data_IF_823259431903
#
_entry.id   IF_823259431903
#
_cell.length_a   1.000
_cell.length_b   1.000
_cell.length_c   1.000
_cell.angle_alpha   90.00
_cell.angle_beta   90.00
_cell.angle_gamma   90.00
#
_symmetry.space_group_name_H-M   'P 1'
#
loop_
_entity.id
_entity.type
_entity.pdbx_description
1 polymer ?
#
# COMPACT_ATOMS: atom_id res chain seq x y z
N UNK A 1 28.83 13.65 4.61
CA UNK A 1 30.20 13.36 3.81
C UNK A 1 29.28 12.54 2.19
N UNK A 2 28.20 11.64 2.84
CA UNK A 2 27.44 11.18 1.40
C UNK A 2 26.24 12.30 0.86
N UNK A 3 25.84 12.76 1.30
CA UNK A 3 25.16 14.46 1.25
C UNK A 3 25.50 15.29 -0.16
N UNK A 4 26.92 15.23 0.07
CA UNK A 4 27.39 16.32 -0.67
C UNK A 4 28.36 15.31 -2.26
N UNK A 5 28.49 14.09 -2.21
CA UNK A 5 29.18 13.07 -2.92
C UNK A 5 27.84 13.45 -4.37
N UNK A 6 28.70 13.03 -5.71
CA UNK A 6 27.93 13.11 -7.28
C UNK A 6 27.24 11.91 -6.77
N UNK A 7 25.87 11.55 -7.67
CA UNK A 7 24.94 10.36 -7.75
C UNK A 7 25.79 9.44 -8.00
N UNK A 8 27.04 9.08 -8.90
CA UNK A 8 27.64 8.23 -9.54
C UNK A 8 28.75 7.62 -8.14
N UNK A 9 28.91 8.49 -7.03
CA UNK A 9 29.41 7.95 -5.78
C UNK A 9 28.73 7.27 -4.62
N UNK A 10 26.91 8.03 -4.82
CA UNK A 10 26.37 7.72 -3.67
C UNK A 10 25.75 5.97 -4.50
N UNK A 11 25.75 6.12 -5.65
CA UNK A 11 25.20 4.92 -6.42
C UNK A 11 26.10 3.25 -6.05
N UNK A 12 26.93 3.81 -5.93
CA UNK A 12 28.39 3.24 -5.75
C UNK A 12 28.54 2.61 -4.34
N UNK A 13 27.84 3.78 -3.32
CA UNK A 13 28.00 3.60 -2.03
C UNK A 13 26.85 2.28 -1.71
N UNK A 14 25.51 2.58 -2.28
CA UNK A 14 24.34 2.14 -2.26
C UNK A 14 24.47 0.38 -2.50
N UNK A 15 25.57 0.36 -3.88
CA UNK A 15 25.98 -1.28 -4.18
C UNK A 15 27.05 -1.99 -3.78
N UNK A 16 27.83 -1.02 -3.13
CA UNK A 16 28.51 -1.54 -2.03
C UNK A 16 28.16 -1.90 -0.54
N UNK A 17 27.01 -1.17 0.16
CA UNK A 17 26.30 -1.29 1.16
C UNK A 17 25.06 -2.85 0.64
N UNK A 18 25.00 -2.97 -0.40
CA UNK A 18 23.80 -4.29 -0.87
C UNK A 18 24.51 -5.57 -0.85
N UNK A 19 25.80 -5.46 -1.32
CA UNK A 19 26.55 -6.35 -1.45
C UNK A 19 27.90 -6.77 -0.06
N UNK A 20 27.74 -6.09 0.81
CA UNK A 20 28.45 -6.39 2.03
C UNK A 20 27.34 -6.61 3.13
N UNK A 21 26.00 -6.65 2.67
CA UNK A 21 24.64 -6.81 3.57
C UNK A 21 24.21 -8.14 3.11
N UNK A 22 24.42 -8.47 1.76
CA UNK A 22 24.32 -10.01 1.54
C UNK A 22 25.69 -10.88 1.83
N UNK A 23 26.92 -10.03 2.23
CA UNK A 23 27.95 -11.35 2.21
C UNK A 23 28.07 -11.09 4.15
N UNK A 24 27.34 -10.45 5.03
CA UNK A 24 28.05 -10.16 6.85
C UNK A 24 26.96 -11.36 7.10
N UNK A 25 27.49 -12.42 7.96
CA UNK A 25 27.44 -13.44 8.86
C UNK A 25 26.66 -13.07 9.67
N UNK A 26 27.69 -11.81 10.84
CA UNK A 26 27.09 -11.15 11.51
C UNK A 26 26.10 -10.30 11.84
N UNK A 27 25.22 -11.02 12.54
CA UNK A 27 23.52 -10.06 12.93
C UNK A 27 23.46 -8.75 13.50
N UNK A 28 24.51 -8.35 14.27
CA UNK A 28 24.48 -6.77 14.54
C UNK A 28 25.34 -5.93 13.01
N UNK A 29 25.94 -6.42 12.26
CA UNK A 29 26.51 -5.77 11.37
C UNK A 29 25.19 -5.78 10.34
N UNK A 30 24.24 -6.75 10.35
CA UNK A 30 23.68 -6.83 8.93
C UNK A 30 22.20 -5.52 9.72
N UNK A 31 21.92 -5.95 10.95
CA UNK A 31 21.08 -4.33 11.48
C UNK A 31 21.57 -3.38 11.39
N UNK A 32 22.58 -3.33 11.42
CA UNK A 32 23.53 -2.01 11.48
C UNK A 32 23.31 -0.93 9.49
N UNK A 33 23.96 -2.19 8.60
CA UNK A 33 23.30 -2.43 7.47
C UNK A 33 22.17 -1.62 7.02
N UNK A 34 21.36 -2.43 7.40
CA UNK A 34 19.52 -2.07 7.51
C UNK A 34 19.01 -1.03 7.84
N UNK A 35 19.77 -0.45 8.77
CA UNK A 35 19.22 1.23 9.57
C UNK A 35 20.28 2.20 8.88
N UNK A 36 21.41 1.65 7.87
CA UNK A 36 21.86 3.02 7.36
C UNK A 36 21.09 2.72 6.25
N UNK A 37 20.51 2.13 5.73
CA UNK A 37 20.02 2.26 4.22
C UNK A 37 18.73 2.72 4.42
N UNK A 38 17.81 2.23 5.61
CA UNK A 38 16.96 2.99 5.97
C UNK A 38 16.96 4.53 6.37
N UNK A 39 18.09 5.10 7.04
CA UNK A 39 18.23 6.80 7.45
C UNK A 39 18.76 7.10 6.23
N UNK A 40 19.28 6.42 5.14
CA UNK A 40 20.03 7.13 4.02
C UNK A 40 18.11 7.22 3.21
N UNK A 41 17.17 6.45 2.90
CA UNK A 41 16.12 6.78 2.18
C UNK A 41 15.42 7.88 2.63
N UNK A 42 15.23 8.01 4.40
CA UNK A 42 14.69 9.15 4.83
C UNK A 42 15.74 11.01 4.84
N UNK A 43 16.72 10.52 4.06
CA UNK A 43 17.23 11.75 3.61
C UNK A 43 16.80 13.04 2.57
N UNK A 44 15.53 13.71 2.75
CA UNK A 44 14.97 15.17 2.28
C UNK A 44 16.09 15.44 1.05
N UNK A 45 17.10 15.48 0.91
CA UNK A 45 18.11 15.68 -0.07
C UNK A 45 18.62 14.70 -0.83
N UNK A 46 18.03 13.35 -1.01
CA UNK A 46 17.89 12.57 -1.85
C UNK A 46 17.45 12.41 -2.88
N UNK A 47 18.07 12.23 -4.07
CA UNK A 47 17.42 12.31 -5.47
C UNK A 47 16.50 10.68 -5.60
N UNK A 48 15.35 11.38 -6.04
CA UNK A 48 14.40 10.10 -5.79
C UNK A 48 14.89 8.83 -6.47
N UNK A 49 15.54 9.03 -7.96
CA UNK A 49 15.94 7.53 -8.87
C UNK A 49 16.70 7.19 -7.64
N UNK A 50 17.66 7.12 -6.40
CA UNK A 50 18.34 6.79 -5.32
C UNK A 50 17.57 5.91 -4.35
N UNK A 51 16.24 6.62 -4.06
CA UNK A 51 15.04 6.25 -3.02
C UNK A 51 14.48 5.06 -3.61
N UNK A 52 14.24 4.49 -4.48
CA UNK A 52 13.79 2.97 -5.22
C UNK A 52 14.97 2.28 -4.52
N UNK A 53 16.22 2.25 -5.25
CA UNK A 53 17.06 1.78 -5.28
C UNK A 53 17.28 1.20 -3.54
N UNK A 54 17.79 2.28 -2.40
CA UNK A 54 17.66 2.03 -1.58
C UNK A 54 16.70 1.24 -0.71
N UNK A 55 15.64 1.21 -1.05
CA UNK A 55 14.53 0.70 -0.94
C UNK A 55 14.37 -1.23 -1.23
N UNK A 56 14.77 -0.98 -2.50
CA UNK A 56 15.06 -2.74 -2.77
C UNK A 56 16.64 -2.96 -2.14
N UNK A 57 17.35 -2.43 -1.85
CA UNK A 57 17.98 -2.95 -1.23
C UNK A 57 18.54 -3.83 -0.29
N UNK A 58 17.74 -2.47 0.94
CA UNK A 58 16.98 -3.03 2.24
C UNK A 58 16.06 -3.97 2.31
N UNK A 59 14.98 -4.18 1.65
CA UNK A 59 14.45 -5.77 1.07
C UNK A 59 15.12 -6.50 0.92
N UNK A 60 15.88 -6.50 -0.47
CA UNK A 60 16.49 -7.80 -0.49
C UNK A 60 17.48 -8.13 0.62
N UNK A 61 18.17 -7.54 1.63
CA UNK A 61 18.66 -8.20 2.22
C UNK A 61 18.10 -8.01 3.88
N UNK A 62 16.76 -7.56 3.87
CA UNK A 62 16.06 -8.38 5.17
C UNK A 62 15.00 -9.53 4.61
N UNK A 63 14.85 -10.01 3.38
CA UNK A 63 14.02 -11.06 3.16
C UNK A 63 14.89 -12.37 2.82
N UNK A 64 16.61 -12.16 2.30
CA UNK A 64 17.22 -13.42 2.12
C UNK A 64 17.67 -14.20 3.54
N UNK A 65 16.94 -13.28 4.61
CA UNK A 65 17.60 -14.28 6.00
C UNK A 65 16.44 -14.82 6.87
N UNK A 66 16.13 -15.52 6.22
CA UNK A 66 14.93 -16.51 6.60
C UNK A 66 14.40 -16.90 8.50
N UNK A 67 15.67 -16.81 9.00
CA UNK A 67 15.21 -17.23 11.18
C UNK A 67 16.05 -16.30 12.07
N UNK A 68 16.80 -14.92 11.47
CA UNK A 68 16.56 -14.30 12.68
C UNK A 68 15.83 -12.93 12.72
N UNK A 69 14.98 -12.31 11.40
CA UNK A 69 14.70 -10.94 11.33
C UNK A 69 13.10 -11.08 12.34
N UNK A 70 12.72 -11.48 12.86
CA UNK A 70 10.89 -11.45 12.80
C UNK A 70 10.75 -10.00 13.73
N UNK A 71 11.29 -9.89 14.37
CA UNK A 71 11.43 -8.54 15.27
C UNK A 71 11.55 -7.38 14.43
N UNK A 72 13.36 -7.82 13.91
CA UNK A 72 13.06 -6.53 13.17
C UNK A 72 12.89 -6.09 11.92
N UNK A 73 11.92 -6.94 10.96
CA UNK A 73 10.80 -6.73 10.42
C UNK A 73 9.76 -6.29 10.96
N UNK A 74 9.30 -7.06 11.93
CA UNK A 74 8.55 -6.18 12.47
C UNK A 74 8.66 -4.94 13.19
N UNK A 75 9.63 -4.57 13.09
CA UNK A 75 10.09 -3.01 14.12
C UNK A 75 9.66 -2.41 12.73
N UNK A 76 10.33 -2.71 11.51
CA UNK A 76 10.02 -1.80 10.14
C UNK A 76 9.24 -1.71 9.65
N UNK A 77 8.01 -2.59 10.14
CA UNK A 77 6.75 -2.63 9.28
C UNK A 77 5.97 -1.70 10.27
N UNK A 78 6.36 -2.07 12.01
CA UNK A 78 5.67 -0.27 12.72
C UNK A 78 6.13 1.11 12.33
N UNK A 79 7.26 1.31 12.02
CA UNK A 79 7.97 2.59 10.97
C UNK A 79 6.89 2.54 9.55
N UNK A 80 6.64 2.01 8.99
CA UNK A 80 5.61 2.13 7.44
C UNK A 80 4.61 2.04 8.21
N UNK A 81 4.05 1.50 8.93
CA UNK A 81 2.57 1.81 9.53
C UNK A 81 2.38 3.13 10.19
N UNK A 82 3.53 3.54 10.84
CA UNK A 82 3.93 4.94 11.11
C UNK A 82 3.67 6.12 10.24
N UNK A 83 4.34 5.94 8.99
CA UNK A 83 3.96 6.77 7.63
C UNK A 83 2.74 6.49 7.33
N UNK A 84 1.47 4.88 7.23
CA UNK A 84 0.59 5.30 6.77
C UNK A 84 -0.66 5.85 7.75
N UNK A 85 -0.22 5.93 9.05
CA UNK A 85 -0.96 6.50 9.80
C UNK A 85 -1.07 8.18 9.84
N UNK A 86 0.23 8.80 9.88
CA UNK A 86 0.47 9.98 10.11
C UNK A 86 0.74 10.77 8.41
N UNK A 87 -0.09 10.02 7.73
CA UNK A 87 -0.04 10.42 6.00
C UNK A 87 0.34 10.86 5.69
N UNK A 88 1.69 10.46 5.68
CA UNK A 88 3.28 10.84 5.12
C UNK A 88 3.33 10.55 3.48
N UNK A 89 3.11 11.45 2.88
CA UNK A 89 3.17 11.39 1.52
C UNK A 89 3.67 10.48 0.59
N UNK A 90 5.18 10.75 1.00
CA UNK A 90 6.37 10.37 0.80
C UNK A 90 6.92 8.51 1.22
N UNK A 91 6.29 8.57 1.87
CA UNK A 91 6.38 7.20 2.22
C UNK A 91 5.29 6.55 2.46
N UNK A 92 4.07 6.61 1.76
CA UNK A 92 3.15 6.01 1.86
C UNK A 92 2.63 5.03 1.50
N UNK A 93 3.64 5.07 -0.63
CA UNK A 93 3.30 3.85 -1.35
C UNK A 93 4.82 3.18 -1.21
N UNK A 94 5.55 3.49 -0.44
CA UNK A 94 6.66 2.71 -0.44
C UNK A 94 6.93 1.50 0.66
N UNK A 95 5.33 2.49 1.78
CA UNK A 95 5.46 1.58 2.97
C UNK A 95 4.51 0.25 2.87
N UNK A 96 3.23 1.13 1.66
CA UNK A 96 2.72 -0.35 1.22
C UNK A 96 3.17 -1.54 0.63
N UNK A 97 4.42 -0.92 -0.28
CA UNK A 97 4.75 -1.75 -0.92
C UNK A 97 6.05 -2.98 -0.03
N UNK A 98 6.33 -2.22 0.71
CA UNK A 98 7.35 -3.30 1.67
C UNK A 98 6.20 -4.02 2.64
N UNK A 99 5.40 -3.56 3.30
CA UNK A 99 4.11 -4.14 3.81
C UNK A 99 3.69 -5.65 2.91
N UNK A 100 3.64 -5.45 1.60
CA UNK A 100 2.55 -6.32 1.10
C UNK A 100 3.55 -7.48 0.30
N UNK A 101 4.97 -7.05 0.25
CA UNK A 101 6.00 -7.79 0.18
C UNK A 101 6.07 -9.34 1.52
N UNK A 102 6.47 -8.21 2.85
CA UNK A 102 6.27 -9.01 3.75
C UNK A 102 5.14 -10.16 4.09
N UNK A 103 4.14 -9.13 3.82
CA UNK A 103 2.94 -10.16 4.10
C UNK A 103 2.53 -11.74 3.44
N UNK A 104 3.19 -11.50 1.92
CA UNK A 104 3.39 -12.46 1.09
C UNK A 104 3.99 -13.82 1.85
N UNK A 105 5.11 -13.30 2.77
CA UNK A 105 6.25 -14.51 3.13
C UNK A 105 5.39 -14.86 4.48
N UNK A 106 4.79 -14.37 5.20
CA UNK A 106 4.66 -14.37 6.43
C UNK A 106 2.83 -14.36 6.99
N UNK A 107 1.98 -15.61 6.89
CA UNK A 107 0.73 -15.35 7.23
C UNK A 107 0.39 -15.05 9.19
N UNK A 108 1.26 -15.27 9.75
CA UNK A 108 1.12 -15.00 11.15
C UNK A 108 1.52 -13.03 11.17
N UNK A 109 2.20 -12.66 10.47
CA UNK A 109 2.81 -11.46 10.35
C UNK A 109 1.72 -10.53 9.62
N UNK A 110 0.89 -11.58 8.70
CA UNK A 110 -0.94 -9.97 8.59
C UNK A 110 -1.55 -10.47 9.61
N UNK A 111 -1.71 -11.17 10.50
CA UNK A 111 -2.81 -10.92 12.27
C UNK A 111 -1.76 -10.08 12.64
N UNK A 112 -0.71 -10.04 13.09
CA UNK A 112 -0.50 -8.76 13.54
C UNK A 112 -0.26 -7.75 13.01
N UNK A 113 -0.53 -7.17 11.85
CA UNK A 113 -0.89 -5.79 11.34
C UNK A 113 -2.62 -5.83 11.27
N UNK A 114 -3.25 -6.85 11.11
CA UNK A 114 -4.48 -6.24 11.14
C UNK A 114 -5.25 -6.36 12.06
N UNK A 115 -4.99 -7.10 12.99
CA UNK A 115 -5.55 -7.66 14.48
C UNK A 115 -5.08 -6.65 15.73
N UNK A 116 -3.18 -6.52 15.66
CA UNK A 116 -2.66 -5.76 16.40
C UNK A 116 -2.39 -4.42 16.11
N UNK A 117 -2.67 -3.51 14.76
CA UNK A 117 -2.05 -2.44 14.15
C UNK A 117 -3.24 -1.63 13.31
N UNK A 118 -4.48 -2.44 13.20
CA UNK A 118 -5.30 -1.61 12.63
C UNK A 118 -5.06 -1.26 11.05
N UNK A 119 -4.34 -2.01 10.47
CA UNK A 119 -3.75 -2.02 8.62
C UNK A 119 -5.14 -1.22 8.19
N UNK A 120 -6.11 -2.01 8.07
CA UNK A 120 -7.03 -2.20 7.00
C UNK A 120 -8.02 -0.75 7.32
N UNK A 121 -8.23 -0.35 8.66
CA UNK A 121 -9.09 0.85 9.09
C UNK A 121 -8.05 2.44 8.13
N UNK A 122 -6.80 2.25 8.31
CA UNK A 122 -5.94 3.18 7.78
C UNK A 122 -5.90 2.63 6.60
N UNK A 123 -5.88 1.66 5.96
CA UNK A 123 -5.98 1.83 4.47
C UNK A 123 -7.34 2.56 3.73
N UNK A 124 -8.19 2.60 4.32
CA UNK A 124 -9.44 3.18 4.20
C UNK A 124 -9.46 4.23 4.15
N UNK A 125 -9.13 4.87 5.89
CA UNK A 125 -8.82 6.02 5.61
C UNK A 125 -7.85 7.15 5.01
N UNK A 126 -6.63 6.64 4.55
CA UNK A 126 -6.29 7.15 3.47
C UNK A 126 -6.43 6.75 2.31
N UNK A 127 -7.36 6.36 1.69
CA UNK A 127 -7.93 6.22 0.63
C UNK A 127 -8.65 7.16 0.14
N UNK A 128 -9.72 7.32 1.79
CA UNK A 128 -10.77 8.97 1.39
C UNK A 128 -9.82 10.12 1.81
N UNK A 129 -8.77 9.80 2.77
CA UNK A 129 -8.09 11.29 2.81
C UNK A 129 -7.22 11.69 0.91
N UNK A 130 -6.84 10.65 0.82
CA UNK A 130 -6.13 10.77 -0.94
C UNK A 130 -6.78 11.09 -1.46
N UNK A 131 -7.58 10.78 -1.66
CA UNK A 131 -9.22 10.97 -2.90
C UNK A 131 -9.67 12.70 -2.66
N UNK A 132 -9.88 13.26 -1.49
CA UNK A 132 -10.19 14.47 -1.13
C UNK A 132 -9.25 15.14 -1.70
N UNK A 133 -7.99 15.00 -0.93
CA UNK A 133 -6.76 16.19 -1.31
C UNK A 133 -6.73 16.19 -2.86
N UNK A 134 -6.39 15.04 -3.35
CA UNK A 134 -6.35 15.34 -5.05
C UNK A 134 -7.27 15.97 -5.78
N UNK A 135 -8.78 15.50 -4.92
CA UNK A 135 -10.00 16.19 -5.81
C UNK A 135 -9.82 17.82 -5.86
N UNK A 136 -9.50 18.51 -4.69
CA UNK A 136 -9.39 19.63 -4.08
C UNK A 136 -8.00 20.59 -5.01
N UNK A 137 -6.79 19.69 -4.88
CA UNK A 137 -5.85 19.71 -5.57
C UNK A 137 -6.13 20.28 -7.37
N UNK A 138 -6.76 19.07 -7.80
CA UNK A 138 -7.12 19.33 -9.52
C UNK A 138 -8.67 19.89 -9.67
N UNK A 139 -9.36 20.48 -8.75
CA UNK A 139 -10.39 20.80 -9.05
C UNK A 139 -11.91 19.71 -9.63
N UNK A 140 -11.59 18.42 -9.17
CA UNK A 140 -11.91 17.23 -9.86
C UNK A 140 -11.54 16.41 -10.91
N UNK A 141 -10.49 17.62 -11.68
CA UNK A 141 -10.32 16.59 -12.64
C UNK A 141 -8.56 15.85 -12.73
N UNK A 142 -8.92 14.40 -12.08
CA UNK A 142 -8.38 13.47 -11.85
C UNK A 142 -7.69 12.91 -12.93
N UNK A 143 -6.62 12.89 -13.06
CA UNK A 143 -6.11 12.05 -14.28
C UNK A 143 -4.88 10.90 -13.89
N UNK A 144 -4.77 9.49 -14.99
CA UNK A 144 -3.82 8.71 -14.50
C UNK A 144 -2.69 8.35 -14.01
N UNK A 145 -2.25 10.59 -14.38
CA UNK A 145 -1.28 10.90 -14.50
C UNK A 145 -0.83 11.76 -13.33
N UNK A 146 -2.43 12.16 -12.47
CA UNK A 146 -2.39 13.03 -11.45
C UNK A 146 -1.30 12.61 -10.44
N UNK A 147 -0.37 13.19 -10.14
CA UNK A 147 0.68 12.93 -8.99
C UNK A 147 0.54 13.60 -7.34
N UNK A 148 0.99 12.49 -6.56
CA UNK A 148 0.35 12.42 -4.94
C UNK A 148 1.72 13.34 -4.33
N UNK A 149 2.82 12.70 -5.19
CA UNK A 149 3.55 13.06 -4.83
C UNK A 149 4.86 13.70 -5.83
N UNK A 150 6.19 13.95 -5.81
CA UNK A 150 7.28 14.50 -6.68
C UNK A 150 7.53 12.88 -7.41
N UNK A 151 6.55 10.80 -7.28
CA UNK A 151 7.32 9.97 -7.68
C UNK A 151 5.83 9.36 -7.98
N UNK A 152 4.83 9.15 -7.56
CA UNK A 152 4.02 8.21 -7.58
C UNK A 152 2.93 8.93 -8.41
N UNK A 153 2.14 8.47 -8.95
CA UNK A 153 0.59 8.99 -9.12
C UNK A 153 -0.35 8.35 -8.08
N UNK A 154 -1.44 9.28 -8.16
CA UNK A 154 -2.25 9.05 -7.19
C UNK A 154 -3.13 7.20 -7.59
N UNK A 155 -3.17 6.91 -9.08
CA UNK A 155 -3.62 5.61 -9.70
C UNK A 155 -2.20 4.57 -8.59
N UNK A 156 -1.86 4.75 -9.00
CA UNK A 156 -0.36 3.87 -8.20
C UNK A 156 -0.44 3.58 -6.82
N UNK A 157 -0.89 4.73 -6.22
CA UNK A 157 -1.41 4.39 -4.77
C UNK A 157 -2.81 3.65 -4.59
N UNK A 158 -3.47 4.08 -5.13
CA UNK A 158 -4.92 3.37 -4.71
C UNK A 158 -4.69 2.32 -5.08
N UNK A 159 -4.39 1.81 -6.55
CA UNK A 159 -3.82 -0.14 -6.71
C UNK A 159 -2.82 -0.67 -5.56
N UNK A 160 -2.01 0.09 -5.28
CA UNK A 160 -1.34 -1.14 -4.46
C UNK A 160 -2.14 -1.20 -2.76
N UNK A 161 -2.74 -0.42 -2.35
CA UNK A 161 -3.74 0.00 -1.12
C UNK A 161 -4.80 -1.22 -2.18
N UNK A 162 -5.87 -1.39 -2.93
CA UNK A 162 -6.59 -2.47 -2.87
C UNK A 162 -6.18 -4.02 -3.43
N UNK A 163 -4.41 -3.93 -4.09
CA UNK A 163 -4.63 -5.13 -3.87
C UNK A 163 -3.33 -5.92 -2.13
N UNK A 164 -3.53 -4.76 -1.67
CA UNK A 164 -2.85 -5.23 -0.19
C UNK A 164 -4.26 -5.70 0.33
N UNK A 165 -5.46 -4.75 0.23
CA UNK A 165 -6.85 -4.80 1.09
C UNK A 165 -6.86 -6.07 0.15
N UNK A 166 -7.08 -6.58 -0.95
CA UNK A 166 -7.36 -8.13 -1.66
C UNK A 166 -6.41 -8.97 -1.00
N UNK A 167 -5.31 -9.21 -0.67
CA UNK A 167 -4.40 -10.13 -0.14
C UNK A 167 -4.73 -10.23 1.24
N UNK A 168 -4.64 -9.04 2.16
CA UNK A 168 -5.51 -9.01 3.23
C UNK A 168 -6.93 -10.20 3.36
N UNK A 169 -7.91 -9.91 3.04
CA UNK A 169 -9.08 -10.72 2.72
C UNK A 169 -9.06 -11.99 2.23
N UNK A 170 -8.06 -12.66 1.28
CA UNK A 170 -8.05 -13.86 0.39
C UNK A 170 -7.67 -14.83 1.39
N UNK A 171 -7.50 -14.57 2.60
CA UNK A 171 -6.50 -15.66 3.58
C UNK A 171 -7.04 -15.25 4.90
N UNK A 172 -7.49 -14.28 5.58
CA UNK A 172 -8.29 -13.96 6.16
C UNK A 172 -9.50 -14.03 6.99
N UNK A 173 -9.46 -15.11 7.89
CA UNK A 173 -11.04 -14.89 8.58
C UNK A 173 -11.62 -13.92 9.19
N UNK A 174 -11.86 -12.77 8.19
CA UNK A 174 -12.30 -11.60 8.74
C UNK A 174 -13.52 -11.29 8.63
N UNK A 175 -14.01 -11.99 10.14
CA UNK A 175 -15.61 -11.81 10.34
C UNK A 175 -16.31 -10.25 10.30
N UNK A 176 -15.04 -9.49 10.85
CA UNK A 176 -15.05 -7.61 11.15
C UNK A 176 -15.23 -7.24 9.68
N UNK A 177 -14.97 -7.79 8.47
CA UNK A 177 -14.78 -7.14 6.69
C UNK A 177 -16.34 -6.48 6.87
N UNK A 178 -16.98 -6.76 6.91
CA UNK A 178 -18.51 -6.05 6.17
C UNK A 178 -18.44 -4.44 6.32
N UNK A 179 -18.34 -3.86 7.81
CA UNK A 179 -18.03 -2.74 8.07
C UNK A 179 -17.01 -1.69 7.20
N UNK A 180 -15.99 -2.54 6.79
CA UNK A 180 -14.87 -2.05 6.17
C UNK A 180 -15.31 -1.85 4.49
N UNK A 181 -15.68 -3.48 4.43
CA UNK A 181 -16.33 -3.16 2.68
C UNK A 181 -16.93 -1.77 2.75
N UNK A 182 -18.00 -1.75 3.27
CA UNK A 182 -19.37 -1.04 2.93
C UNK A 182 -18.45 0.73 2.96
N UNK A 183 -17.37 0.63 4.17
CA UNK A 183 -16.76 1.76 4.04
C UNK A 183 -16.37 2.38 2.76
N UNK A 184 -15.34 1.18 2.24
CA UNK A 184 -15.00 1.39 0.99
C UNK A 184 -15.53 1.91 -0.18
N UNK A 185 -16.63 0.96 -0.24
CA UNK A 185 -17.66 1.39 -0.91
C UNK A 185 -18.12 2.43 -1.42
N UNK A 186 -18.23 2.72 -0.19
CA UNK A 186 -18.98 4.82 0.42
C UNK A 186 -17.55 5.53 -0.38
N UNK A 187 -16.50 5.33 -0.10
CA UNK A 187 -15.67 5.74 -0.92
C UNK A 187 -15.41 6.10 -1.99
N UNK A 188 -15.09 4.61 -2.82
CA UNK A 188 -14.97 4.36 -3.92
C UNK A 188 -16.29 4.75 -5.19
N UNK A 189 -16.95 4.38 -4.74
CA UNK A 189 -18.54 4.54 -5.70
C UNK A 189 -19.02 5.24 -5.35
N UNK A 190 -19.91 5.88 -4.28
CA UNK A 190 -20.55 6.69 -3.86
C UNK A 190 -20.10 8.23 -3.78
N UNK A 191 -18.96 8.08 -3.34
CA UNK A 191 -18.78 9.63 -3.10
C UNK A 191 -18.57 10.66 -3.89
N UNK A 192 -19.07 11.51 -3.91
CA UNK A 192 -19.23 12.70 -5.10
C UNK A 192 -17.61 13.63 -5.47
N UNK A 193 -16.77 12.91 -4.65
CA UNK A 193 -15.01 13.68 -4.55
C UNK A 193 -14.59 12.26 -5.68
N UNK A 194 -15.35 10.95 -5.68
CA UNK A 194 -15.57 9.89 -6.32
C UNK A 194 -14.65 9.97 -8.05
N UNK A 195 -13.45 10.12 -8.36
CA UNK A 195 -12.91 10.40 -9.57
C UNK A 195 -13.10 9.13 -10.51
N UNK A 196 -13.11 8.94 -11.79
CA UNK A 196 -13.58 8.31 -12.56
C UNK A 196 -12.19 6.93 -12.28
N UNK A 197 -11.09 7.10 -11.51
CA UNK A 197 -10.22 5.94 -11.70
C UNK A 197 -10.30 5.18 -10.70
N UNK A 198 -11.21 6.15 -9.17
CA UNK A 198 -11.51 5.44 -8.05
C UNK A 198 -12.73 4.37 -8.33
N UNK A 199 -13.64 5.22 -9.19
CA UNK A 199 -14.49 3.89 -9.92
C UNK A 199 -14.56 2.86 -10.31
N UNK A 200 -13.36 3.05 -10.96
CA UNK A 200 -12.44 1.53 -12.13
C UNK A 200 -12.06 0.71 -11.34
N UNK A 201 -11.08 1.17 -10.64
CA UNK A 201 -10.17 0.32 -9.53
C UNK A 201 -11.19 -0.16 -8.31
N UNK A 202 -11.94 0.71 -7.99
CA UNK A 202 -13.04 0.52 -6.84
C UNK A 202 -14.21 -0.91 -7.62
N UNK A 203 -14.55 -0.88 -8.43
CA UNK A 203 -15.69 -1.69 -8.91
C UNK A 203 -14.61 -3.23 -9.54
N UNK A 204 -13.46 -3.05 -9.94
CA UNK A 204 -12.27 -3.91 -10.42
C UNK A 204 -12.32 -5.02 -8.97
N UNK A 205 -12.03 -4.23 -7.98
CA UNK A 205 -11.58 -4.86 -6.76
C UNK A 205 -12.84 -5.21 -6.05
N UNK A 206 -13.95 -4.77 -5.90
CA UNK A 206 -15.42 -5.66 -5.67
C UNK A 206 -15.51 -6.99 -6.30
N UNK A 207 -15.48 -6.79 -8.15
CA UNK A 207 -15.58 -8.22 -8.68
C UNK A 207 -14.71 -9.06 -8.53
N UNK A 208 -13.36 -8.61 -8.22
CA UNK A 208 -12.48 -9.87 -7.95
C UNK A 208 -12.48 -9.85 -6.25
N UNK A 209 -12.97 -9.17 -5.61
CA UNK A 209 -12.51 -9.82 -3.93
C UNK A 209 -14.19 -10.29 -3.15
N UNK A 210 -15.10 -10.40 -4.33
CA UNK A 210 -16.29 -10.44 -3.41
C UNK A 210 -16.97 -12.23 -3.25
N UNK A 211 -16.32 -13.05 -3.86
CA UNK A 211 -16.13 -14.08 -3.50
C UNK A 211 -15.60 -14.87 -2.20
N UNK A 212 -14.44 -13.70 -1.90
CA UNK A 212 -13.82 -14.21 -0.66
C UNK A 212 -14.31 -13.93 0.23
N UNK A 213 -15.55 -12.48 0.44
CA UNK A 213 -16.69 -12.32 1.30
C UNK A 213 -17.37 -13.33 1.70
N UNK A 214 -17.85 -13.69 2.93
CA UNK A 214 -19.03 -14.88 3.57
C UNK A 214 -20.29 -14.24 2.73
N UNK A 215 -21.11 -15.27 2.72
CA UNK A 215 -22.34 -15.44 2.31
C UNK A 215 -23.19 -14.30 2.34
N UNK A 216 -23.52 -13.80 4.11
CA UNK A 216 -24.07 -12.90 4.21
C UNK A 216 -23.43 -11.65 3.98
N UNK A 217 -22.67 -10.91 3.98
CA UNK A 217 -22.33 -9.86 3.96
C UNK A 217 -21.81 -9.97 2.29
N UNK A 218 -21.98 -10.52 1.61
CA UNK A 218 -22.26 -10.49 -0.25
C UNK A 218 -23.77 -10.49 -0.11
N UNK A 219 -24.64 -10.88 0.44
CA UNK A 219 -26.17 -10.63 0.06
C UNK A 219 -26.01 -8.99 0.72
N UNK A 220 -25.65 -8.56 2.14
CA UNK A 220 -25.92 -6.92 2.20
C UNK A 220 -25.22 -5.99 1.61
N UNK A 221 -24.13 -6.33 0.60
CA UNK A 221 -23.25 -5.60 0.21
C UNK A 221 -24.62 -5.35 -1.13
N UNK A 222 -24.96 -6.43 -1.81
CA UNK A 222 -25.75 -6.47 -3.27
C UNK A 222 -27.27 -5.70 -2.62
N UNK A 223 -27.63 -6.03 -1.76
CA UNK A 223 -29.41 -5.48 -1.63
C UNK A 223 -29.17 -3.85 -0.61
N UNK A 224 -28.13 -3.44 -0.56
CA UNK A 224 -27.78 -2.49 0.15
C UNK A 224 -26.97 -1.40 -1.06
N UNK A 225 -26.12 -1.73 -1.91
CA UNK A 225 -25.73 -0.58 -2.62
C UNK A 225 -25.76 -1.50 -4.07
N UNK A 226 -25.29 -2.58 -4.33
CA UNK A 226 -25.07 -3.15 -6.06
C UNK A 226 -26.57 -2.77 -6.76
N UNK A 227 -27.61 -3.56 -6.07
CA UNK A 227 -28.74 -3.28 -6.66
C UNK A 227 -29.24 -2.09 -7.29
N UNK A 228 -29.10 -0.94 -6.28
CA UNK A 228 -28.93 -0.22 -5.99
C UNK A 228 -28.73 1.24 -7.50
N UNK A 229 -27.80 0.58 -8.08
CA UNK A 229 -26.83 1.57 -8.80
C UNK A 229 -27.70 2.05 -10.22
N UNK A 230 -27.49 3.07 -10.36
CA UNK A 230 -28.25 3.75 -11.65
C UNK A 230 -27.53 2.94 -12.63
N UNK A 231 -27.93 2.32 -13.42
CA UNK A 231 -26.92 1.78 -14.57
C UNK A 231 -26.87 2.96 -15.71
N UNK A 232 -27.13 3.65 -15.74
CA UNK A 232 -27.05 4.90 -16.86
C UNK A 232 -25.85 5.81 -16.42
N UNK A 233 -25.33 5.45 -15.48
CA UNK A 233 -24.02 5.91 -14.76
C UNK A 233 -22.53 5.22 -14.56
N UNK A 234 -22.74 4.22 -14.79
CA UNK A 234 -22.11 3.23 -14.46
C UNK A 234 -20.67 2.98 -16.05
N UNK A 235 -19.66 2.78 -15.43
CA UNK A 235 -18.58 2.57 -16.43
C UNK A 235 -18.95 1.03 -16.79
N UNK A 236 -18.29 0.49 -18.09
CA UNK A 236 -18.24 -0.91 -18.71
C UNK A 236 -18.00 -1.95 -17.27
N UNK A 237 -17.11 -1.13 -17.09
CA UNK A 237 -16.88 -2.54 -15.41
C UNK A 237 -17.37 -2.34 -14.15
N UNK A 238 -18.00 -0.56 -14.40
CA UNK A 238 -19.23 -0.55 -13.44
C UNK A 238 -20.76 -1.69 -13.52
N UNK A 239 -20.73 -2.03 -15.04
CA UNK A 239 -21.68 -2.69 -15.66
C UNK A 239 -21.84 -4.11 -15.38
N UNK A 240 -20.51 -4.14 -15.66
CA UNK A 240 -19.96 -6.11 -15.45
C UNK A 240 -20.38 -6.46 -13.43
N UNK A 241 -19.59 -5.43 -13.08
CA UNK A 241 -19.63 -5.35 -11.53
C UNK A 241 -21.41 -5.99 -11.11
N UNK A 242 -22.19 -5.18 -11.45
CA UNK A 242 -23.67 -5.26 -11.29
C UNK A 242 -23.91 -6.90 -11.76
N UNK A 243 -23.91 -7.32 -13.33
CA UNK A 243 -24.10 -8.48 -13.98
C UNK A 243 -23.38 -9.68 -13.27
N UNK A 244 -22.30 -9.73 -12.39
CA UNK A 244 -21.52 -10.16 -11.99
C UNK A 244 -22.26 -11.07 -10.86
N UNK A 245 -22.85 -10.04 -10.17
CA UNK A 245 -23.17 -10.50 -8.86
C UNK A 245 -24.92 -10.38 -8.58
#
# INVERSE_FOLDING_TARGET
FWKSATNAIQDRLIDSLNRIGHKVVNMRHSVMILEILWTMAHDESLPYSMFDRLLSCHREISSSRHYLNRELICGYCLKCMDHIKNYNLQWIVPSYRYIMELVKFDTEFKRFLIDGNNLILYLIQTIGRCQHDIWIQTDGNVSSDTLIDKRYTYKELLKIQLDLLAYMLRNGRMYAALRHVEELWLTLITNYEASLIDNELGFSWFITSFNEMNGQSRIELYEKHISKLNSSKLTEIGIFCVITH
#
